data_IF_590296225602
#
_entry.id   IF_590296225602
#
_cell.length_a   1.000
_cell.length_b   1.000
_cell.length_c   1.000
_cell.angle_alpha   90.00
_cell.angle_beta   90.00
_cell.angle_gamma   90.00
#
_symmetry.space_group_name_H-M   'P 1'
#
loop_
_entity.id
_entity.type
_entity.pdbx_description
1 polymer ?
#
# COMPACT_ATOMS: atom_id res chain seq x y z
N UNK A 1 -11.33 -42.22 95.44
CA UNK A 1 -10.61 -43.62 95.00
C UNK A 1 -10.54 -43.50 93.55
N UNK A 2 -9.05 -43.78 92.99
CA UNK A 2 -8.59 -44.38 91.78
C UNK A 2 -8.27 -43.48 90.50
N UNK A 3 -8.07 -42.91 90.37
CA UNK A 3 -6.23 -43.24 89.27
C UNK A 3 -7.51 -43.86 87.87
N UNK A 4 -6.06 -43.26 87.40
CA UNK A 4 -5.44 -43.22 85.82
C UNK A 4 -5.55 -42.71 84.72
N UNK A 5 -4.80 -41.72 84.27
CA UNK A 5 -3.32 -41.44 83.74
C UNK A 5 -3.59 -42.36 82.54
N UNK A 6 -3.30 -41.46 81.37
CA UNK A 6 -2.66 -41.86 80.22
C UNK A 6 -2.06 -40.95 79.44
N UNK A 7 -0.71 -40.96 79.22
CA UNK A 7 0.26 -39.71 77.88
C UNK A 7 -0.35 -40.28 76.70
N UNK A 8 -0.88 -39.30 75.56
CA UNK A 8 -0.49 -39.64 74.04
C UNK A 8 0.38 -38.32 73.93
N UNK A 9 1.35 -38.88 73.25
CA UNK A 9 2.62 -38.15 72.49
C UNK A 9 1.89 -37.47 71.17
N UNK A 10 1.61 -36.36 71.52
CA UNK A 10 1.37 -36.06 69.98
C UNK A 10 2.71 -36.12 69.31
N UNK A 11 3.01 -36.57 67.84
CA UNK A 11 4.03 -36.43 67.01
C UNK A 11 3.25 -35.11 65.77
N UNK A 12 4.12 -34.23 65.60
CA UNK A 12 4.19 -33.00 65.14
C UNK A 12 5.18 -33.69 64.03
N UNK A 13 4.82 -33.95 62.31
CA UNK A 13 4.56 -33.57 61.08
C UNK A 13 4.71 -32.87 60.83
N UNK A 14 6.18 -32.26 60.61
CA UNK A 14 6.89 -31.01 59.51
C UNK A 14 6.17 -31.42 58.31
N UNK A 15 5.51 -30.97 57.92
CA UNK A 15 4.96 -30.53 56.74
C UNK A 15 6.10 -29.98 55.59
N UNK A 16 7.19 -30.10 55.41
CA UNK A 16 7.91 -29.06 54.35
C UNK A 16 7.43 -29.22 52.70
N UNK A 17 6.94 -28.42 52.68
CA UNK A 17 6.28 -27.90 51.39
C UNK A 17 6.74 -27.48 50.82
N UNK A 18 7.70 -28.20 49.22
CA UNK A 18 8.65 -28.10 48.52
C UNK A 18 7.57 -27.13 47.64
N UNK A 19 7.27 -26.03 47.52
CA UNK A 19 6.80 -25.03 46.66
C UNK A 19 7.88 -25.08 45.34
N UNK A 20 7.65 -25.89 44.77
CA UNK A 20 8.76 -26.06 43.40
C UNK A 20 7.64 -24.92 42.50
N UNK A 21 8.62 -23.38 42.60
CA UNK A 21 8.23 -22.38 41.88
C UNK A 21 8.55 -22.48 40.26
N UNK A 22 7.80 -23.12 39.48
CA UNK A 22 7.45 -23.00 37.81
C UNK A 22 7.84 -21.63 37.90
N UNK A 23 9.39 -21.58 36.78
CA UNK A 23 9.72 -20.34 36.40
C UNK A 23 8.41 -19.41 35.62
N UNK A 24 7.84 -18.36 36.44
CA UNK A 24 7.16 -17.68 34.89
C UNK A 24 7.77 -17.72 34.18
N UNK A 25 7.23 -18.11 32.70
CA UNK A 25 7.70 -17.37 31.85
C UNK A 25 7.75 -16.21 31.19
N UNK A 26 8.31 -15.51 31.31
CA UNK A 26 8.74 -14.10 31.15
C UNK A 26 8.49 -14.34 29.98
N UNK A 27 7.02 -13.50 29.92
CA UNK A 27 6.07 -13.43 28.25
C UNK A 27 7.04 -12.31 27.93
N UNK A 28 8.26 -12.74 26.42
CA UNK A 28 8.91 -11.51 26.18
C UNK A 28 7.79 -10.51 25.71
N UNK A 29 7.87 -9.42 26.02
CA UNK A 29 7.31 -7.90 25.87
C UNK A 29 7.38 -7.94 24.20
N UNK A 30 6.35 -7.89 23.64
CA UNK A 30 6.26 -7.69 21.82
C UNK A 30 6.65 -6.79 21.39
N UNK A 31 6.88 -6.65 20.46
CA UNK A 31 7.79 -5.73 19.80
C UNK A 31 6.58 -4.79 19.11
N UNK A 32 6.23 -3.29 19.65
CA UNK A 32 5.30 -2.43 19.31
C UNK A 32 5.69 -1.58 17.50
N UNK A 33 4.93 -2.13 16.37
CA UNK A 33 5.30 -1.33 15.55
C UNK A 33 3.99 -0.59 15.19
N UNK A 34 3.89 0.67 14.86
CA UNK A 34 3.19 1.77 14.53
C UNK A 34 2.62 1.59 13.16
N UNK A 35 1.28 1.86 12.56
CA UNK A 35 0.98 2.16 11.37
C UNK A 35 -0.43 3.37 11.64
N UNK A 36 -0.05 4.37 10.43
CA UNK A 36 -1.02 5.51 10.70
C UNK A 36 -1.41 5.28 9.40
N UNK A 37 -2.92 5.10 9.34
CA UNK A 37 -3.90 4.21 8.34
C UNK A 37 -4.92 5.30 8.11
N UNK A 38 -5.45 5.75 6.74
CA UNK A 38 -6.86 6.49 6.65
C UNK A 38 -7.62 5.27 6.32
N UNK A 39 -8.68 4.83 7.66
CA UNK A 39 -9.72 4.26 7.55
C UNK A 39 -11.10 4.80 7.31
N UNK A 40 -11.03 5.99 7.69
CA UNK A 40 -11.95 6.71 7.64
C UNK A 40 -11.73 7.94 6.27
N UNK A 41 -12.30 8.75 5.83
CA UNK A 41 -12.41 9.79 4.84
C UNK A 41 -12.29 9.09 3.19
N UNK A 42 -11.72 10.03 2.33
CA UNK A 42 -11.52 9.91 0.96
C UNK A 42 -10.63 8.82 0.94
N UNK A 43 -9.91 8.67 1.60
CA UNK A 43 -8.76 7.31 1.55
C UNK A 43 -9.34 6.19 2.26
N UNK A 44 -10.02 6.34 2.70
CA UNK A 44 -10.68 4.78 3.52
C UNK A 44 -11.03 3.47 2.91
N UNK A 45 -11.16 3.51 1.70
CA UNK A 45 -11.07 1.89 1.14
C UNK A 45 -9.69 2.22 0.44
N UNK A 46 -8.66 2.49 0.37
CA UNK A 46 -7.62 1.73 0.49
C UNK A 46 -6.63 2.10 1.65
N UNK A 47 -7.28 2.73 2.34
CA UNK A 47 -6.39 2.41 3.93
C UNK A 47 -6.99 0.95 4.64
N UNK A 48 -8.08 0.30 4.17
CA UNK A 48 -8.96 -0.45 4.51
C UNK A 48 -7.89 -2.09 3.94
N UNK A 49 -7.52 -1.84 2.42
CA UNK A 49 -6.60 -2.89 2.20
C UNK A 49 -5.43 -2.56 2.96
N UNK A 50 -4.84 -1.70 3.25
CA UNK A 50 -3.53 -1.84 3.94
C UNK A 50 -3.48 -2.12 5.12
N UNK A 51 -4.12 -2.17 5.79
CA UNK A 51 -4.92 -2.60 7.04
C UNK A 51 -4.84 -4.17 7.49
N UNK A 52 -5.64 -4.75 5.87
CA UNK A 52 -6.00 -6.03 5.73
C UNK A 52 -4.28 -6.41 5.56
N UNK A 53 -3.48 -6.07 4.73
CA UNK A 53 -2.09 -6.69 4.28
C UNK A 53 -1.40 -6.55 5.93
N UNK A 54 -1.48 -5.30 6.77
CA UNK A 54 -0.23 -5.46 8.08
C UNK A 54 -0.68 -6.29 8.52
N UNK A 55 -2.40 -6.67 9.25
CA UNK A 55 -2.83 -7.84 10.24
C UNK A 55 -2.56 -9.23 9.89
N UNK A 56 -2.82 -9.19 8.33
CA UNK A 56 -2.19 -11.06 7.93
C UNK A 56 -0.62 -10.91 8.21
N UNK A 57 -0.30 -10.17 7.99
CA UNK A 57 1.63 -9.79 7.69
C UNK A 57 2.26 -10.30 9.15
N UNK A 58 1.33 -9.55 9.88
CA UNK A 58 1.36 -9.71 11.79
C UNK A 58 1.34 -10.99 12.39
N UNK A 59 0.32 -11.65 11.89
CA UNK A 59 -0.27 -12.80 12.26
C UNK A 59 0.76 -13.81 11.99
N UNK A 60 1.03 -13.27 10.81
CA UNK A 60 2.00 -14.90 9.84
C UNK A 60 3.52 -14.54 10.50
N UNK A 61 3.82 -13.77 11.06
CA UNK A 61 5.10 -13.72 11.72
C UNK A 61 5.13 -13.61 13.13
N UNK A 62 4.08 -13.81 13.58
CA UNK A 62 3.79 -14.03 15.11
C UNK A 62 3.23 -15.74 14.95
N UNK A 63 2.74 -16.46 13.93
CA UNK A 63 2.20 -17.98 13.92
C UNK A 63 3.98 -18.30 13.75
N UNK A 64 4.80 -17.79 13.00
CA UNK A 64 5.75 -18.82 13.11
C UNK A 64 7.24 -18.67 14.43
N UNK A 65 6.43 -17.71 15.29
CA UNK A 65 7.20 -17.85 16.71
C UNK A 65 7.37 -16.09 16.53
N UNK A 66 7.17 -15.43 15.87
CA UNK A 66 7.74 -14.02 16.29
C UNK A 66 9.23 -13.56 15.42
N UNK A 67 9.91 -12.59 15.53
CA UNK A 67 11.16 -12.38 15.27
C UNK A 67 12.16 -12.60 15.77
N UNK A 68 13.75 -13.16 15.53
CA UNK A 68 14.30 -13.59 16.23
C UNK A 68 15.34 -12.46 16.80
N UNK A 69 15.78 -12.10 17.70
CA UNK A 69 16.43 -10.87 18.43
C UNK A 69 17.13 -11.64 19.25
N UNK A 70 18.98 -11.39 18.85
CA UNK A 70 19.40 -12.09 19.93
C UNK A 70 19.62 -13.32 21.07
N UNK A 71 18.74 -13.86 19.25
CA UNK A 71 18.62 -15.84 19.81
C UNK A 71 17.53 -15.80 20.32
N UNK A 72 16.90 -14.88 20.56
CA UNK A 72 15.05 -15.13 21.76
C UNK A 72 14.09 -14.68 20.37
N UNK A 73 12.66 -15.33 20.34
CA UNK A 73 11.64 -15.20 19.75
C UNK A 73 10.75 -14.27 20.10
N UNK A 74 10.37 -12.98 19.66
CA UNK A 74 9.68 -12.21 19.91
C UNK A 74 8.62 -11.86 18.84
N UNK A 75 7.20 -11.75 19.66
CA UNK A 75 6.02 -11.26 18.27
C UNK A 75 6.31 -9.77 18.34
N UNK A 76 5.51 -9.97 17.44
CA UNK A 76 4.81 -8.34 17.23
C UNK A 76 3.54 -7.74 17.55
N UNK A 77 3.71 -6.32 17.74
CA UNK A 77 2.49 -5.69 18.45
C UNK A 77 1.92 -4.45 17.48
N UNK A 78 1.34 -5.09 16.62
CA UNK A 78 0.69 -3.83 15.29
C UNK A 78 -0.32 -2.63 16.22
N UNK A 79 0.04 -1.31 16.13
CA UNK A 79 -0.47 -0.25 17.15
C UNK A 79 -0.90 0.21 15.87
N UNK A 80 -2.76 0.56 15.56
CA UNK A 80 -3.04 0.62 14.04
C UNK A 80 -4.03 1.75 14.61
N UNK A 81 -3.56 3.59 14.30
CA UNK A 81 -4.19 5.04 14.28
C UNK A 81 -4.77 4.90 12.93
N UNK A 82 -6.14 5.84 13.14
CA UNK A 82 -6.95 6.39 11.82
C UNK A 82 -6.73 7.81 11.53
N UNK A 83 -5.96 8.05 10.99
CA UNK A 83 -6.14 9.86 10.56
C UNK A 83 -6.82 10.22 9.73
N UNK A 84 -8.30 9.30 9.02
CA UNK A 84 -9.29 10.08 9.00
C UNK A 84 -9.30 11.36 7.62
N UNK A 85 -8.02 10.05 7.00
CA UNK A 85 -7.79 11.36 6.08
C UNK A 85 -7.06 12.74 5.96
N UNK A 86 -6.64 13.07 6.99
CA UNK A 86 -6.39 14.37 7.45
C UNK A 86 -4.44 14.34 7.57
N UNK A 87 -3.93 15.01 6.81
CA UNK A 87 -2.84 15.39 7.24
C UNK A 87 -2.17 15.92 8.58
N UNK A 88 -2.88 16.81 9.02
CA UNK A 88 -2.80 17.16 10.64
C UNK A 88 -2.71 15.95 11.61
N UNK A 89 -4.41 15.31 10.82
CA UNK A 89 -4.07 13.96 12.22
C UNK A 89 -2.96 13.15 12.20
N UNK A 90 -2.56 12.74 10.79
CA UNK A 90 -1.65 12.26 10.60
C UNK A 90 -0.31 12.18 11.34
N UNK A 91 -0.01 13.84 11.54
CA UNK A 91 0.99 13.80 11.90
C UNK A 91 0.79 13.58 13.98
N UNK A 92 -0.41 14.30 14.06
CA UNK A 92 -0.65 13.90 15.75
C UNK A 92 -0.92 12.19 15.99
N UNK A 93 -1.10 11.37 14.73
CA UNK A 93 -1.33 9.91 15.09
C UNK A 93 0.07 9.79 15.29
N UNK A 94 0.97 9.98 14.91
CA UNK A 94 2.23 9.55 14.51
C UNK A 94 3.29 9.96 15.82
N UNK A 95 2.86 11.26 16.32
CA UNK A 95 3.64 11.74 17.83
C UNK A 95 2.78 11.00 18.82
N UNK A 96 1.87 10.13 18.89
CA UNK A 96 1.00 9.55 19.62
C UNK A 96 1.77 8.14 19.51
N UNK A 97 2.36 7.54 18.66
CA UNK A 97 2.63 6.30 18.77
C UNK A 97 4.01 6.27 18.89
N UNK A 98 5.19 7.73 18.41
CA UNK A 98 6.37 7.70 19.31
C UNK A 98 6.31 7.33 20.43
N UNK A 99 4.96 8.39 21.53
CA UNK A 99 5.14 8.25 22.67
C UNK A 99 4.36 6.73 23.45
N UNK A 100 4.52 5.70 22.37
CA UNK A 100 3.68 4.27 23.19
C UNK A 100 4.87 3.54 22.73
N UNK A 101 6.19 4.02 22.18
CA UNK A 101 7.66 3.70 22.23
C UNK A 101 7.67 2.50 21.04
N UNK A 102 7.14 3.01 19.99
CA UNK A 102 6.98 1.87 19.07
C UNK A 102 8.40 1.93 18.21
N UNK A 103 8.74 0.55 17.46
CA UNK A 103 10.29 0.71 16.86
C UNK A 103 10.47 1.03 15.46
N UNK A 104 8.92 0.89 15.06
CA UNK A 104 8.94 1.33 13.42
C UNK A 104 7.63 2.26 13.26
N UNK A 105 7.74 2.96 12.12
CA UNK A 105 6.51 3.34 11.62
C UNK A 105 5.97 2.66 10.36
N UNK A 106 4.68 2.03 9.84
CA UNK A 106 4.18 1.52 8.65
C UNK A 106 3.46 2.61 8.29
N UNK A 107 3.23 2.90 6.77
CA UNK A 107 2.53 4.05 6.19
C UNK A 107 0.85 3.64 5.69
N UNK A 108 0.16 4.29 5.42
CA UNK A 108 -1.27 4.53 5.12
C UNK A 108 -1.31 4.36 3.78
N UNK A 109 -2.48 5.32 3.32
CA UNK A 109 -2.04 5.42 1.69
C UNK A 109 -2.43 6.47 1.28
N UNK A 110 -1.80 7.30 0.26
CA UNK A 110 -2.09 8.56 0.07
C UNK A 110 -0.51 9.80 0.11
N UNK A 111 0.01 9.97 -0.74
CA UNK A 111 1.22 11.33 -0.99
C UNK A 111 1.17 12.26 0.03
N UNK A 112 -0.27 12.88 0.32
CA UNK A 112 0.56 13.71 0.98
C UNK A 112 -0.02 13.88 2.22
N UNK A 113 -0.68 12.50 2.69
CA UNK A 113 -0.35 11.98 4.36
C UNK A 113 1.14 11.35 4.47
N UNK A 114 1.81 10.55 3.37
CA UNK A 114 2.81 10.38 3.59
C UNK A 114 3.72 11.66 3.47
N UNK A 115 3.92 12.55 3.12
CA UNK A 115 4.51 14.00 3.27
C UNK A 115 4.63 14.13 4.48
N UNK A 116 3.27 14.43 5.34
CA UNK A 116 3.32 14.65 6.68
C UNK A 116 4.10 13.68 7.59
N UNK A 117 3.92 12.29 7.51
CA UNK A 117 4.39 11.37 8.15
C UNK A 117 6.26 11.32 7.97
N UNK A 118 6.25 11.48 7.09
CA UNK A 118 8.00 11.75 6.55
C UNK A 118 8.96 12.48 7.94
N UNK A 119 8.10 13.68 7.63
CA UNK A 119 8.67 14.66 8.44
C UNK A 119 9.05 14.32 10.37
N UNK A 120 7.83 13.65 10.45
CA UNK A 120 7.74 12.76 11.85
C UNK A 120 8.56 12.14 12.23
N UNK A 121 8.59 11.03 11.64
CA UNK A 121 9.74 10.01 11.29
C UNK A 121 11.12 10.24 11.33
N UNK A 122 11.49 11.05 10.63
CA UNK A 122 12.47 11.49 10.31
C UNK A 122 13.02 12.22 11.90
N UNK A 123 12.34 13.24 12.29
CA UNK A 123 12.27 13.93 13.72
C UNK A 123 12.57 12.84 14.75
N UNK A 124 11.83 11.99 14.95
CA UNK A 124 11.88 10.86 15.96
C UNK A 124 12.75 9.71 15.75
N UNK A 125 13.99 9.83 14.37
CA UNK A 125 14.78 9.06 14.02
C UNK A 125 14.00 7.40 14.22
N UNK A 126 12.88 7.15 13.26
CA UNK A 126 12.52 6.10 14.06
C UNK A 126 11.76 5.56 12.29
N UNK A 127 12.48 4.42 11.64
CA UNK A 127 12.37 4.02 10.36
C UNK A 127 10.82 3.62 10.30
N UNK A 128 10.30 4.20 8.99
CA UNK A 128 9.66 4.26 8.26
C UNK A 128 9.41 3.32 6.77
N UNK A 129 8.41 2.84 6.82
CA UNK A 129 7.93 1.84 5.71
C UNK A 129 6.65 2.38 5.01
N UNK A 130 6.86 3.39 4.13
CA UNK A 130 5.73 4.10 3.57
C UNK A 130 5.47 3.33 2.24
N UNK A 131 4.16 3.19 2.23
CA UNK A 131 3.53 1.99 0.85
C UNK A 131 2.34 2.97 0.55
N UNK A 132 1.83 2.74 -0.70
CA UNK A 132 0.74 3.28 -1.28
C UNK A 132 0.62 4.77 -1.63
N UNK A 133 1.95 5.42 -1.61
CA UNK A 133 2.13 6.66 -1.95
C UNK A 133 3.22 6.43 -3.66
N UNK A 134 2.89 7.18 -4.59
CA UNK A 134 4.14 7.78 -5.67
C UNK A 134 5.19 8.68 -5.59
N UNK A 135 4.17 9.84 -4.94
CA UNK A 135 4.93 11.30 -4.56
C UNK A 135 6.52 10.69 -4.26
N UNK A 136 7.45 11.11 -5.37
CA UNK A 136 8.95 10.82 -5.60
C UNK A 136 9.83 11.96 -5.13
N UNK A 137 9.19 13.25 -4.94
CA UNK A 137 9.95 14.53 -4.20
C UNK A 137 10.05 14.33 -2.58
N UNK A 138 8.82 13.81 -2.05
CA UNK A 138 9.37 13.08 -0.45
C UNK A 138 10.87 12.56 -0.28
N UNK A 139 11.02 12.03 -0.83
CA UNK A 139 12.51 10.98 -0.98
C UNK A 139 13.32 12.32 -1.15
N UNK A 140 13.10 13.37 -1.74
CA UNK A 140 14.39 14.01 -2.76
C UNK A 140 14.34 15.01 -1.39
N UNK A 141 14.03 15.07 -0.26
CA UNK A 141 14.00 16.31 0.90
C UNK A 141 15.46 15.56 1.70
N UNK A 142 15.86 14.55 1.73
CA UNK A 142 16.82 13.84 2.43
C UNK A 142 16.37 12.79 3.33
N UNK A 143 15.39 12.96 3.62
CA UNK A 143 15.14 11.97 4.76
C UNK A 143 15.88 10.15 4.92
N UNK A 144 16.56 10.41 6.29
CA UNK A 144 17.18 9.07 6.53
C UNK A 144 16.65 8.08 6.55
N UNK A 145 15.09 8.13 7.01
CA UNK A 145 14.60 7.15 8.06
C UNK A 145 13.58 6.69 6.89
N UNK A 146 13.14 7.12 6.10
CA UNK A 146 11.79 6.60 4.96
C UNK A 146 12.56 6.16 4.34
N UNK A 147 11.79 5.04 3.85
CA UNK A 147 12.04 3.80 2.89
C UNK A 147 10.34 3.43 2.43
N UNK A 148 10.23 2.78 0.84
CA UNK A 148 8.72 2.99 0.67
C UNK A 148 9.51 1.44 -0.46
N UNK A 149 9.19 0.92 -0.58
CA UNK A 149 8.64 -0.69 -1.07
C UNK A 149 7.46 -0.66 -1.94
N UNK A 150 7.57 0.61 -2.86
CA UNK A 150 6.73 0.90 -3.30
C UNK A 150 7.19 1.60 -4.66
N UNK A 151 6.35 1.79 -6.19
CA UNK A 151 6.92 2.45 -7.15
C UNK A 151 6.82 4.19 -7.00
N UNK A 152 7.78 4.79 -7.44
CA UNK A 152 7.24 6.49 -8.12
C UNK A 152 7.11 6.74 -9.04
N UNK A 153 6.05 7.98 -9.29
CA UNK A 153 6.15 8.47 -10.30
C UNK A 153 6.57 8.74 -11.54
N UNK A 154 8.30 8.58 -11.59
CA UNK A 154 8.67 8.46 -12.65
C UNK A 154 8.96 6.71 -13.01
N UNK A 155 8.97 5.36 -12.47
CA UNK A 155 8.45 4.30 -12.46
C UNK A 155 7.22 4.18 -13.19
N UNK A 156 6.12 4.73 -13.20
CA UNK A 156 5.22 4.38 -13.73
C UNK A 156 5.20 4.94 -15.29
N UNK A 157 5.88 6.18 -15.13
CA UNK A 157 6.20 6.86 -16.69
C UNK A 157 6.54 5.44 -17.58
N UNK A 158 7.76 5.19 -17.04
CA UNK A 158 8.58 4.16 -18.12
C UNK A 158 7.73 2.95 -18.03
N UNK A 159 6.57 2.29 -17.04
CA UNK A 159 6.11 1.20 -17.15
C UNK A 159 5.05 1.82 -18.59
N UNK A 160 4.82 2.57 -18.26
CA UNK A 160 3.43 3.16 -19.43
C UNK A 160 3.98 2.91 -20.83
N UNK A 161 5.13 3.72 -21.11
CA UNK A 161 6.13 3.71 -21.69
C UNK A 161 6.34 2.15 -22.63
N UNK A 162 6.46 1.03 -21.75
CA UNK A 162 6.46 -0.30 -21.97
C UNK A 162 5.04 -0.94 -22.29
N UNK A 163 4.34 -0.32 -21.36
CA UNK A 163 2.76 -1.26 -21.81
C UNK A 163 2.09 -0.53 -23.23
N UNK A 164 2.56 0.77 -23.27
CA UNK A 164 2.23 1.05 -24.79
C UNK A 164 2.76 0.64 -25.98
N UNK A 165 4.30 0.54 -25.51
CA UNK A 165 5.43 -0.49 -26.68
C UNK A 165 4.54 -1.88 -26.87
N UNK A 166 3.95 -2.55 -26.06
CA UNK A 166 3.10 -3.54 -26.83
C UNK A 166 1.70 -3.96 -27.69
N UNK A 167 1.73 -2.63 -28.03
CA UNK A 167 0.33 -2.33 -28.54
C UNK A 167 1.28 -1.69 -30.62
N UNK A 168 0.54 -2.05 -31.31
CA UNK A 168 1.62 -1.90 -32.54
C UNK A 168 1.45 -0.73 -32.84
N UNK A 169 2.55 0.18 -33.34
CA UNK A 169 2.50 1.48 -33.68
C UNK A 169 1.75 2.39 -34.23
N UNK A 170 0.62 1.73 -35.13
CA UNK A 170 0.22 2.10 -35.39
C UNK A 170 -1.27 2.83 -35.17
N UNK A 171 -1.69 1.83 -34.13
CA UNK A 171 -2.87 1.59 -33.24
C UNK A 171 -2.83 2.40 -32.00
N UNK A 172 -1.37 2.75 -31.43
CA UNK A 172 -1.15 3.41 -30.30
C UNK A 172 -1.89 4.52 -30.29
N UNK A 173 -2.14 5.50 -29.17
CA UNK A 173 -2.65 6.57 -28.36
C UNK A 173 -1.56 7.63 -29.11
N UNK A 174 -1.95 9.16 -29.88
CA UNK A 174 -0.96 9.82 -30.65
C UNK A 174 -1.59 11.35 -30.14
N UNK A 175 -2.53 11.37 -29.07
CA UNK A 175 -2.64 12.49 -28.18
C UNK A 175 -3.43 11.96 -27.05
N UNK A 176 -3.01 13.15 -26.16
CA UNK A 176 -3.49 12.90 -24.57
C UNK A 176 -4.02 13.96 -23.78
N UNK A 177 -5.04 13.56 -23.11
CA UNK A 177 -5.54 14.69 -21.81
C UNK A 177 -5.04 13.82 -20.90
N UNK A 178 -4.52 15.03 -20.09
CA UNK A 178 -4.01 15.18 -18.66
C UNK A 178 -4.83 15.45 -17.72
N UNK A 179 -5.42 14.70 -16.34
CA UNK A 179 -6.12 15.58 -15.92
C UNK A 179 -5.73 15.88 -14.65
N UNK A 180 -5.27 16.62 -14.26
CA UNK A 180 -4.32 17.15 -13.01
C UNK A 180 -4.31 17.28 -11.56
N UNK A 181 -4.82 16.32 -10.86
CA UNK A 181 -5.52 16.76 -9.28
C UNK A 181 -4.41 18.11 -9.39
N UNK A 182 -4.81 19.15 -8.44
CA UNK A 182 -4.12 20.67 -7.98
C UNK A 182 -3.57 19.89 -6.30
N UNK A 183 -2.56 18.90 -6.37
CA UNK A 183 -1.69 18.06 -5.41
C UNK A 183 -0.17 18.55 -6.11
N UNK A 184 1.15 18.31 -5.08
CA UNK A 184 1.86 18.17 -5.64
C UNK A 184 2.39 16.67 -6.43
N UNK A 185 1.51 15.70 -6.20
CA UNK A 185 1.61 14.32 -6.77
C UNK A 185 0.90 14.57 -8.46
N UNK A 186 0.47 15.28 -8.61
CA UNK A 186 -0.52 15.79 -9.65
C UNK A 186 0.19 16.09 -10.19
N UNK A 187 0.77 16.98 -10.23
CA UNK A 187 1.58 18.10 -10.77
C UNK A 187 3.21 16.86 -11.15
N UNK A 188 3.29 16.15 -10.19
CA UNK A 188 4.38 15.44 -10.59
C UNK A 188 4.22 13.94 -11.21
N UNK A 189 2.87 13.57 -11.46
CA UNK A 189 2.35 12.54 -12.36
C UNK A 189 2.44 13.34 -14.19
N UNK A 190 1.91 14.41 -13.47
CA UNK A 190 1.92 15.44 -15.22
C UNK A 190 2.55 15.44 -15.87
N UNK A 191 3.97 15.36 -15.12
CA UNK A 191 5.20 15.72 -15.63
C UNK A 191 5.73 14.61 -16.00
N UNK A 192 5.47 13.42 -15.29
CA UNK A 192 6.20 11.94 -15.56
C UNK A 192 5.27 11.50 -17.09
N UNK A 193 3.58 11.48 -16.87
CA UNK A 193 3.43 11.10 -18.22
C UNK A 193 3.68 11.98 -19.68
N UNK A 194 4.24 13.61 -19.34
CA UNK A 194 4.38 14.59 -20.36
C UNK A 194 5.92 13.73 -20.74
N UNK A 195 6.72 13.55 -20.23
CA UNK A 195 8.34 13.19 -20.45
C UNK A 195 7.97 11.52 -20.83
N UNK A 196 6.99 10.62 -20.24
CA UNK A 196 6.77 9.00 -21.07
C UNK A 196 6.27 9.71 -22.74
N UNK A 197 5.57 10.92 -22.72
CA UNK A 197 5.32 11.02 -23.82
C UNK A 197 6.06 10.94 -25.47
N UNK A 198 7.47 11.79 -24.59
CA UNK A 198 8.49 11.91 -25.68
C UNK A 198 9.06 9.98 -25.94
N UNK A 199 8.97 9.67 -25.40
CA UNK A 199 9.78 7.99 -25.78
C UNK A 199 8.57 7.59 -25.97
N UNK A 200 7.16 7.19 -25.98
CA UNK A 200 5.77 6.21 -26.17
C UNK A 200 5.79 7.04 -27.35
N UNK A 201 5.98 8.43 -27.84
CA UNK A 201 5.45 8.69 -29.04
C UNK A 201 4.14 9.39 -29.05
N UNK A 202 3.76 9.96 -28.24
CA UNK A 202 2.11 10.54 -27.94
C UNK A 202 2.74 12.35 -27.50
N UNK A 203 1.54 12.63 -28.02
CA UNK A 203 1.16 14.14 -27.53
C UNK A 203 0.66 14.50 -26.33
N UNK A 204 0.67 15.60 -25.59
CA UNK A 204 -0.08 15.96 -24.71
C UNK A 204 -0.88 17.01 -24.85
N UNK A 205 -2.07 16.92 -25.55
CA UNK A 205 -2.88 18.09 -25.98
C UNK A 205 -4.00 18.68 -25.33
N UNK A 206 -4.38 17.95 -23.63
CA UNK A 206 -4.95 19.29 -22.96
C UNK A 206 -3.81 18.71 -21.71
N UNK A 207 -3.34 19.39 -21.00
CA UNK A 207 -3.53 19.25 -19.32
C UNK A 207 -4.35 20.39 -18.56
N UNK A 208 -5.36 20.02 -17.76
CA UNK A 208 -6.64 20.34 -17.52
C UNK A 208 -6.19 20.15 -15.73
N UNK A 209 -6.28 21.06 -14.52
CA UNK A 209 -6.20 21.03 -13.49
C UNK A 209 -7.76 20.93 -12.83
N UNK A 210 -8.09 20.37 -11.75
CA UNK A 210 -8.85 20.12 -10.95
C UNK A 210 -8.51 20.59 -9.26
N UNK A 211 -9.24 20.91 -8.58
CA UNK A 211 -9.27 20.71 -7.31
C UNK A 211 -9.81 19.03 -6.86
N UNK A 212 -9.03 18.57 -5.94
CA UNK A 212 -9.76 17.71 -4.84
C UNK A 212 -11.05 17.82 -4.55
N UNK A 213 -11.66 16.90 -4.56
CA UNK A 213 -13.15 16.97 -4.15
C UNK A 213 -14.17 17.58 -5.40
N UNK A 214 -13.89 18.13 -6.34
CA UNK A 214 -14.70 18.60 -6.78
C UNK A 214 -15.68 18.32 -7.52
N UNK A 215 -16.89 19.04 -7.90
CA UNK A 215 -18.40 18.12 -8.25
C UNK A 215 -18.49 18.08 -9.62
N UNK A 216 -17.94 18.96 -10.64
CA UNK A 216 -17.93 19.15 -11.95
C UNK A 216 -16.32 18.97 -12.90
N UNK A 217 -16.59 18.53 -13.87
CA UNK A 217 -15.32 17.90 -14.30
C UNK A 217 -15.60 18.52 -15.38
N UNK A 218 -16.86 18.82 -16.00
CA UNK A 218 -17.23 18.50 -17.49
C UNK A 218 -16.50 19.98 -18.35
N UNK A 219 -15.65 20.80 -17.68
CA UNK A 219 -14.34 21.71 -18.25
C UNK A 219 -13.62 20.99 -19.19
N UNK A 220 -13.14 20.66 -17.95
CA UNK A 220 -11.58 19.49 -18.43
C UNK A 220 -12.12 18.22 -19.87
N UNK A 221 -13.22 17.72 -19.55
CA UNK A 221 -13.74 16.65 -20.63
C UNK A 221 -14.10 17.32 -21.66
N UNK A 222 -15.05 18.29 -22.00
CA UNK A 222 -14.98 18.77 -23.14
C UNK A 222 -13.90 19.26 -23.72
N UNK A 223 -12.71 20.19 -23.05
CA UNK A 223 -11.62 20.22 -23.52
C UNK A 223 -11.04 18.95 -24.07
N UNK A 224 -11.04 17.99 -23.61
CA UNK A 224 -9.90 16.82 -24.01
C UNK A 224 -10.99 16.29 -25.38
N UNK A 225 -12.19 16.46 -25.23
CA UNK A 225 -12.90 16.49 -26.33
C UNK A 225 -12.83 16.84 -27.49
N UNK A 226 -13.16 18.39 -27.28
CA UNK A 226 -12.54 19.32 -28.61
C UNK A 226 -11.36 18.45 -29.15
N UNK A 227 -9.80 18.50 -28.37
CA UNK A 227 -8.96 18.38 -28.47
C UNK A 227 -8.90 16.90 -29.47
N UNK A 228 -9.77 16.28 -29.14
CA UNK A 228 -9.59 14.98 -30.16
C UNK A 228 -8.96 13.96 -29.32
N UNK A 229 -8.59 14.33 -28.45
CA UNK A 229 -7.59 13.35 -27.00
C UNK A 229 -8.07 12.14 -27.10
N UNK A 230 -7.01 10.63 -27.70
CA UNK A 230 -7.63 9.76 -27.81
C UNK A 230 -7.20 8.98 -26.57
N UNK A 231 -6.37 9.27 -25.04
CA UNK A 231 -6.22 9.08 -23.94
C UNK A 231 -6.70 9.90 -23.16
N UNK A 232 -7.27 9.38 -21.53
CA UNK A 232 -7.03 9.84 -20.59
C UNK A 232 -6.32 9.36 -19.52
N UNK A 233 -5.53 10.23 -19.17
CA UNK A 233 -4.26 10.02 -17.46
C UNK A 233 -4.89 10.95 -16.53
N UNK A 234 -4.99 10.13 -15.25
CA UNK A 234 -5.46 10.72 -14.08
C UNK A 234 -5.27 10.57 -13.09
N UNK A 235 -4.96 10.86 -11.90
CA UNK A 235 -4.47 10.59 -10.37
C UNK A 235 -6.01 11.25 -9.64
N UNK A 236 -7.09 11.06 -9.96
CA UNK A 236 -7.94 11.31 -9.40
C UNK A 236 -8.24 10.13 -7.62
N UNK A 237 -8.99 11.14 -6.76
CA UNK A 237 -9.47 10.60 -5.29
C UNK A 237 -10.58 9.63 -5.82
N UNK A 238 -10.83 8.34 -5.08
CA UNK A 238 -11.90 7.25 -5.76
C UNK A 238 -13.26 8.41 -5.89
N UNK A 239 -13.95 9.24 -5.35
CA UNK A 239 -15.17 9.65 -5.68
C UNK A 239 -14.40 10.61 -6.85
N UNK A 240 -13.80 11.17 -6.99
CA UNK A 240 -13.68 12.06 -8.08
C UNK A 240 -13.34 11.32 -9.64
N UNK A 241 -12.57 10.69 -9.68
CA UNK A 241 -12.43 9.19 -10.73
C UNK A 241 -13.66 9.03 -11.42
N UNK A 242 -14.40 8.48 -10.09
CA UNK A 242 -16.06 7.82 -10.34
C UNK A 242 -16.78 8.74 -10.66
N UNK A 243 -16.68 10.03 -10.57
CA UNK A 243 -17.53 11.70 -10.95
C UNK A 243 -17.08 11.20 -12.65
N UNK A 244 -15.89 11.62 -12.93
CA UNK A 244 -15.05 11.80 -14.23
C UNK A 244 -15.73 10.82 -15.37
N UNK A 245 -15.32 9.40 -14.89
CA UNK A 245 -16.14 8.65 -15.51
C UNK A 245 -17.48 8.87 -15.94
N UNK A 246 -18.59 8.57 -14.89
CA UNK A 246 -19.83 9.17 -15.00
C UNK A 246 -20.05 10.46 -16.24
N UNK A 247 -19.25 11.79 -16.03
CA UNK A 247 -19.51 12.85 -16.92
C UNK A 247 -18.87 12.72 -17.86
N UNK A 248 -17.80 11.46 -18.59
CA UNK A 248 -16.95 11.48 -19.67
C UNK A 248 -18.45 10.84 -20.48
N UNK A 249 -18.84 9.93 -19.61
CA UNK A 249 -20.04 9.34 -20.49
C UNK A 249 -21.40 10.41 -20.39
N UNK A 250 -21.61 10.66 -19.63
CA UNK A 250 -22.63 12.33 -20.32
C UNK A 250 -22.40 12.80 -21.36
N UNK A 251 -21.35 13.36 -21.57
CA UNK A 251 -20.60 13.95 -22.25
C UNK A 251 -20.27 13.66 -23.83
N UNK A 252 -20.62 12.12 -23.71
CA UNK A 252 -20.14 11.41 -24.80
C UNK A 252 -18.84 11.65 -25.46
N UNK A 253 -17.86 10.88 -24.33
CA UNK A 253 -16.22 11.39 -24.78
C UNK A 253 -16.06 9.77 -24.14
N UNK A 254 -15.29 9.28 -25.32
CA UNK A 254 -15.26 7.78 -25.32
C UNK A 254 -13.52 7.85 -26.02
N UNK A 255 -12.44 7.80 -24.61
CA UNK A 255 -11.33 7.57 -25.44
C UNK A 255 -10.91 6.45 -25.33
N UNK A 256 -10.10 6.54 -26.63
CA UNK A 256 -9.64 4.80 -27.10
C UNK A 256 -8.95 3.89 -25.48
N UNK A 257 -8.22 4.68 -24.69
CA UNK A 257 -7.59 4.39 -23.19
C UNK A 257 -8.25 5.41 -22.11
N UNK A 258 -8.32 4.82 -20.87
CA UNK A 258 -8.34 6.03 -19.77
C UNK A 258 -7.51 4.89 -18.25
N UNK A 259 -6.52 5.96 -18.38
CA UNK A 259 -5.58 5.53 -17.32
C UNK A 259 -5.93 6.30 -15.95
N UNK A 260 -6.31 5.34 -15.00
CA UNK A 260 -6.63 6.37 -13.73
C UNK A 260 -5.31 5.61 -12.78
N UNK A 261 -4.81 6.27 -11.75
CA UNK A 261 -3.99 5.92 -10.91
C UNK A 261 -4.96 6.02 -9.48
N UNK A 262 -4.49 5.05 -8.57
CA UNK A 262 -4.89 5.41 -7.00
C UNK A 262 -6.99 5.01 -7.49
N UNK A 263 -7.72 5.74 -8.10
CA UNK A 263 -9.11 6.08 -8.01
C UNK A 263 -9.72 4.66 -8.24
N UNK A 264 -9.24 3.69 -9.09
CA UNK A 264 -9.96 2.47 -9.62
C UNK A 264 -9.51 1.15 -8.32
N UNK A 265 -8.34 1.51 -7.39
CA UNK A 265 -7.93 0.39 -6.31
C UNK A 265 -8.87 0.05 -5.96
N UNK A 266 -9.95 0.52 -5.17
CA UNK A 266 -10.71 -0.42 -4.11
C UNK A 266 -12.12 -0.92 -4.76
N UNK A 267 -12.97 -2.21 -4.53
CA UNK A 267 -13.89 -2.60 -4.94
C UNK A 267 -14.97 -1.73 -5.05
N UNK A 268 -14.95 -0.59 -4.72
CA UNK A 268 -15.99 0.16 -4.72
C UNK A 268 -16.29 0.91 -5.73
N UNK A 269 -15.44 1.21 -6.70
CA UNK A 269 -15.50 1.26 -7.91
C UNK A 269 -16.31 0.90 -8.77
N UNK A 270 -15.98 -0.64 -9.10
CA UNK A 270 -16.79 -1.61 -9.80
C UNK A 270 -18.28 -1.87 -9.50
N UNK A 271 -18.48 -1.80 -8.15
CA UNK A 271 -19.98 -1.65 -7.30
C UNK A 271 -20.58 -0.19 -7.71
N UNK A 272 -19.78 0.75 -7.87
CA UNK A 272 -20.95 2.15 -7.89
C UNK A 272 -20.71 2.40 -9.23
N UNK A 273 -19.68 2.06 -10.25
CA UNK A 273 -20.06 2.15 -11.57
C UNK A 273 -20.47 1.26 -12.52
N UNK A 274 -20.60 -0.04 -11.71
CA UNK A 274 -20.42 -0.84 -12.95
C UNK A 274 -19.71 -1.37 -14.10
N UNK A 275 -20.78 -1.43 -15.36
CA UNK A 275 -19.88 -1.62 -16.64
C UNK A 275 -19.46 -0.22 -17.44
N UNK A 276 -19.37 0.86 -16.59
CA UNK A 276 -18.86 2.15 -16.48
C UNK A 276 -17.79 2.09 -16.23
N UNK A 277 -17.33 1.47 -15.45
CA UNK A 277 -16.17 1.48 -14.93
C UNK A 277 -15.09 0.46 -15.85
N UNK A 278 -15.77 -0.42 -16.63
CA UNK A 278 -14.76 -1.44 -16.99
C UNK A 278 -13.65 -0.98 -17.97
N UNK A 279 -12.86 -1.49 -18.49
CA UNK A 279 -11.05 -1.02 -19.77
C UNK A 279 -10.68 0.51 -19.07
N UNK A 280 -11.31 0.84 -17.73
CA UNK A 280 -10.16 1.41 -17.02
C UNK A 280 -8.72 0.77 -16.52
N UNK A 281 -7.59 1.57 -17.41
CA UNK A 281 -6.55 0.84 -16.83
C UNK A 281 -6.69 1.39 -15.41
N UNK A 282 -5.20 0.97 -14.69
CA UNK A 282 -4.92 1.32 -13.71
C UNK A 282 -3.58 0.60 -13.14
N UNK A 283 -2.58 1.31 -12.87
CA UNK A 283 -1.46 1.05 -12.05
C UNK A 283 -0.89 0.81 -10.69
N UNK A 284 -1.84 -0.03 -9.89
CA UNK A 284 -1.50 -0.44 -8.89
C UNK A 284 -0.38 -1.12 -7.88
N UNK A 285 0.49 -1.25 -8.67
CA UNK A 285 1.77 -2.70 -8.46
C UNK A 285 1.73 -3.67 -8.34
N UNK A 286 0.45 -4.60 -7.72
CA UNK A 286 0.22 -5.33 -7.35
C UNK A 286 -0.43 -6.59 -7.58
N UNK A 287 -0.54 -7.66 -8.15
CA UNK A 287 -2.13 -8.50 -8.02
C UNK A 287 -1.90 -9.72 -7.36
N UNK A 288 -3.17 -10.23 -6.80
CA UNK A 288 -3.09 -11.07 -6.28
C UNK A 288 -3.03 -12.97 -6.78
N UNK A 289 -2.87 -12.67 -8.19
CA UNK A 289 -2.33 -13.46 -9.26
C UNK A 289 -0.94 -13.41 -9.44
N UNK A 290 -0.21 -12.55 -8.98
CA UNK A 290 1.31 -12.49 -9.02
C UNK A 290 1.75 -13.70 -9.09
N UNK A 291 3.14 -14.61 -9.55
CA UNK A 291 3.55 -15.49 -8.91
C UNK A 291 4.93 -15.71 -8.02
N UNK A 292 4.75 -14.63 -6.66
CA UNK A 292 5.43 -14.64 -6.40
C UNK A 292 5.37 -15.30 -5.03
N UNK A 293 6.35 -15.65 -3.97
CA UNK A 293 6.02 -16.65 -2.96
C UNK A 293 5.67 -16.17 -2.17
N UNK A 294 4.37 -16.55 -1.20
CA UNK A 294 3.60 -16.03 -0.28
C UNK A 294 1.99 -15.51 -1.02
N UNK A 295 2.61 -15.37 -2.22
CA UNK A 295 0.98 -14.67 -2.76
C UNK A 295 -0.28 -15.57 -2.44
N UNK A 296 0.07 -16.72 -2.70
CA UNK A 296 -0.86 -17.74 -2.57
C UNK A 296 -1.83 -17.69 -1.46
N UNK A 297 -0.49 -17.93 -0.13
CA UNK A 297 -1.14 -18.06 1.33
C UNK A 297 -1.79 -16.61 1.50
N UNK A 298 -1.11 -15.53 1.15
CA UNK A 298 -1.59 -14.50 1.80
C UNK A 298 -2.85 -14.05 1.23
N UNK A 299 -3.44 -14.38 -0.14
CA UNK A 299 -4.50 -14.07 -0.55
C UNK A 299 -5.96 -15.19 -0.17
N UNK A 300 -5.05 -16.42 0.12
CA UNK A 300 -6.38 -17.35 0.72
C UNK A 300 -6.49 -17.12 2.38
N UNK A 301 -5.47 -16.31 3.06
CA UNK A 301 -5.40 -15.69 4.40
C UNK A 301 -6.89 -14.32 3.90
N UNK A 302 -6.24 -13.83 2.84
CA UNK A 302 -7.31 -12.17 3.02
C UNK A 302 -9.17 -13.02 2.74
N UNK A 303 -8.96 -14.52 1.46
CA UNK A 303 -10.17 -14.53 1.18
C UNK A 303 -11.08 -14.97 2.71
N UNK A 304 -10.25 -15.58 3.48
CA UNK A 304 -11.18 -15.82 5.00
C UNK A 304 -11.50 -15.56 5.85
N UNK A 305 -10.87 -13.84 5.31
CA UNK A 305 -11.35 -12.58 6.22
C UNK A 305 -11.95 -11.63 5.95
N UNK A 306 -12.20 -11.23 4.49
CA UNK A 306 -13.03 -10.76 4.00
C UNK A 306 -13.43 -10.87 2.85
N UNK A 307 -13.49 -12.22 2.47
CA UNK A 307 -14.56 -13.25 1.51
C UNK A 307 -14.42 -12.60 0.25
N UNK A 308 -13.33 -12.39 -0.17
CA UNK A 308 -13.15 -11.98 -1.52
C UNK A 308 -11.73 -12.28 -1.90
N UNK A 309 -10.67 -12.38 -3.26
CA UNK A 309 -9.81 -12.46 -3.44
C UNK A 309 -9.06 -10.42 -2.80
N UNK A 310 -7.62 -10.94 -2.42
CA UNK A 310 -6.51 -9.98 -2.15
C UNK A 310 -6.46 -8.69 -3.12
N UNK A 311 -6.99 -7.48 -1.94
CA UNK A 311 -6.86 -6.31 -2.74
C UNK A 311 -5.23 -5.73 -3.33
N UNK A 312 -5.72 -4.89 -4.67
CA UNK A 312 -4.18 -4.06 -4.63
C UNK A 312 -3.20 -3.92 -3.41
N UNK A 313 -3.14 -2.72 -2.50
CA UNK A 313 -2.86 -2.81 -1.79
C UNK A 313 -2.36 -3.48 -0.69
N UNK A 314 -3.08 -4.87 -0.87
CA UNK A 314 -2.45 -5.73 0.73
C UNK A 314 -1.30 -6.26 0.56
N UNK A 315 -1.06 -6.63 -0.69
CA UNK A 315 0.31 -7.14 -1.42
C UNK A 315 1.89 -6.23 -0.89
N UNK A 316 1.39 -4.71 -1.24
CA UNK A 316 2.27 -3.93 -1.20
C UNK A 316 2.56 -3.70 0.47
N UNK A 317 1.39 -3.82 1.49
CA UNK A 317 1.70 -3.98 2.58
C UNK A 317 1.91 -4.75 3.07
N UNK A 318 1.70 -6.15 3.09
CA UNK A 318 2.35 -7.11 3.71
C UNK A 318 3.74 -7.44 3.86
N UNK A 319 4.13 -7.31 2.61
CA UNK A 319 5.73 -6.74 1.73
C UNK A 319 6.70 -5.83 3.21
N UNK A 320 5.75 -4.96 3.56
CA UNK A 320 6.45 -3.97 4.22
C UNK A 320 6.75 -4.55 5.60
N UNK A 321 5.96 -5.65 6.15
CA UNK A 321 6.02 -6.11 7.29
C UNK A 321 6.67 -7.39 7.10
N UNK A 322 7.20 -7.95 6.32
CA UNK A 322 8.26 -9.14 5.67
C UNK A 322 9.43 -8.32 5.73
N UNK A 323 9.63 -7.54 5.00
CA UNK A 323 10.93 -6.29 5.26
C UNK A 323 11.14 -5.74 6.42
N UNK A 324 10.32 -4.94 7.27
CA UNK A 324 10.34 -4.96 8.50
C UNK A 324 11.18 -5.74 9.56
N UNK A 325 10.23 -7.08 9.21
CA UNK A 325 10.43 -8.39 10.22
C UNK A 325 12.35 -8.52 9.77
N UNK A 326 12.29 -8.84 8.47
CA UNK A 326 13.91 -9.68 8.53
C UNK A 326 15.09 -8.35 8.49
N UNK A 327 14.55 -7.06 8.66
CA UNK A 327 15.34 -6.16 9.26
C UNK A 327 15.92 -6.21 10.34
N UNK A 328 14.71 -6.64 11.40
CA UNK A 328 15.00 -6.45 12.85
C UNK A 328 15.80 -7.46 13.05
N UNK A 329 15.04 -9.09 12.30
CA UNK A 329 16.16 -9.86 12.65
C UNK A 329 17.96 -9.98 12.33
N UNK A 330 18.12 -8.83 11.02
CA UNK A 330 18.95 -8.48 10.45
C UNK A 330 19.93 -7.60 11.65
N UNK A 331 19.44 -6.33 12.04
CA UNK A 331 20.30 -5.80 13.00
C UNK A 331 20.18 -6.43 14.57
N UNK A 332 19.65 -7.29 14.92
CA UNK A 332 20.11 -8.59 16.06
C UNK A 332 19.57 -7.66 17.11
N UNK A 333 19.08 -6.40 17.06
CA UNK A 333 19.15 -5.54 18.55
C UNK A 333 17.82 -4.65 17.90
N UNK A 334 17.08 -4.08 19.21
CA UNK A 334 15.80 -3.23 18.77
C UNK A 334 16.27 -2.03 19.22
N UNK A 335 16.95 -1.44 18.62
CA UNK A 335 17.69 -0.66 17.88
C UNK A 335 17.52 0.49 16.68
N UNK A 336 16.46 1.31 16.33
CA UNK A 336 16.12 2.20 15.72
C UNK A 336 17.04 2.33 14.19
N UNK A 337 18.28 2.81 14.60
CA UNK A 337 19.09 3.15 13.77
C UNK A 337 19.91 2.16 12.78
N UNK A 338 20.10 0.98 13.76
CA UNK A 338 20.54 -0.77 13.04
C UNK A 338 19.59 -0.45 12.02
N UNK A 339 18.03 -0.52 12.65
CA UNK A 339 17.13 -1.60 11.81
C UNK A 339 16.77 -0.22 10.37
N UNK A 340 17.17 0.77 10.74
CA UNK A 340 17.25 1.69 9.33
C UNK A 340 18.03 0.93 8.49
N UNK A 341 19.32 0.81 9.21
CA UNK A 341 20.60 0.64 8.33
C UNK A 341 20.00 -0.74 7.63
N UNK A 342 19.55 -1.71 8.08
CA UNK A 342 18.78 -2.68 7.59
C UNK A 342 17.93 -2.84 6.21
N UNK A 343 17.29 -1.83 6.90
CA UNK A 343 15.89 -2.02 6.32
C UNK A 343 16.91 -1.03 4.57
N UNK A 344 17.82 -0.29 4.69
CA UNK A 344 18.51 0.24 3.51
C UNK A 344 18.86 -0.65 3.03
N UNK A 345 19.70 -1.92 3.44
CA UNK A 345 20.54 -2.37 2.75
C UNK A 345 19.60 -4.00 2.74
N UNK A 346 18.22 -3.94 2.39
CA UNK A 346 17.12 -5.12 2.28
C UNK A 346 17.39 -5.41 0.69
N UNK A 347 17.96 -6.41 0.61
CA UNK A 347 17.85 -7.51 -0.89
C UNK A 347 17.17 -8.83 -0.46
N UNK A 348 15.93 -8.70 -0.85
CA UNK A 348 15.15 -10.05 -0.98
C UNK A 348 13.68 -10.31 -1.30
N UNK A 349 13.63 -11.29 -1.80
CA UNK A 349 12.16 -11.27 -2.60
C UNK A 349 10.95 -11.68 -1.27
N UNK A 350 10.13 -11.05 -1.78
CA UNK A 350 8.35 -10.73 -0.92
C UNK A 350 7.42 -10.84 -1.72
N UNK A 351 5.96 -10.70 -1.18
CA UNK A 351 5.26 -11.16 -2.19
C UNK A 351 4.84 -10.35 -3.32
N UNK A 352 5.38 -9.18 -3.15
CA UNK A 352 5.44 -8.16 -4.42
C UNK A 352 6.88 -8.28 -5.22
N UNK A 353 7.74 -9.64 -4.98
CA UNK A 353 8.58 -9.81 -5.74
C UNK A 353 10.27 -9.39 -5.31
N UNK A 354 11.26 -9.25 -5.68
CA UNK A 354 12.45 -8.35 -5.58
C UNK A 354 12.12 -7.35 -5.05
N UNK A 355 12.76 -7.08 -3.97
CA UNK A 355 13.06 -5.33 -3.53
C UNK A 355 13.96 -5.47 -2.88
N UNK A 356 14.86 -4.02 -3.28
CA UNK A 356 15.77 -3.08 -2.99
C UNK A 356 15.89 -2.02 -2.75
N UNK A 357 16.42 -1.25 -1.75
CA UNK A 357 16.23 0.10 -1.76
C UNK A 357 17.17 0.88 -2.95
N UNK A 358 16.66 1.92 -3.12
CA UNK A 358 17.75 3.13 -3.57
C UNK A 358 18.14 3.69 -2.07
N UNK A 359 19.73 4.59 -2.59
CA UNK A 359 20.39 5.81 -1.64
C UNK A 359 19.27 6.57 -0.68
N UNK A 360 18.56 6.71 -1.82
CA UNK A 360 17.25 7.66 -1.55
C UNK A 360 16.01 7.50 -0.56
N UNK A 361 16.17 5.69 -0.39
CA UNK A 361 15.08 4.58 -0.11
C UNK A 361 13.73 4.70 -0.75
N UNK A 362 14.27 4.62 -2.05
CA UNK A 362 13.02 4.51 -2.94
C UNK A 362 13.33 3.07 -3.29
N UNK A 363 11.74 2.16 -3.40
CA UNK A 363 12.01 1.10 -3.96
C UNK A 363 12.38 0.96 -5.02
N UNK A 364 13.12 -0.26 -5.26
CA UNK A 364 13.26 -0.87 -6.78
C UNK A 364 12.35 -1.93 -6.56
N UNK A 365 11.04 -2.43 -7.23
CA UNK A 365 10.26 -3.40 -7.43
C UNK A 365 9.06 -3.88 -8.24
N UNK A 366 8.86 -4.91 -9.15
CA UNK A 366 7.96 -4.73 -9.96
C UNK A 366 7.04 -4.00 -10.03
N UNK A 367 6.11 -3.44 -11.09
CA UNK A 367 5.06 -3.14 -11.01
C UNK A 367 4.16 -4.01 -11.84
N UNK A 368 2.99 -3.47 -12.05
CA UNK A 368 1.96 -4.73 -12.66
C UNK A 368 0.86 -3.24 -13.20
N UNK A 369 0.29 -3.63 -14.59
CA UNK A 369 -0.82 -3.00 -14.54
C UNK A 369 -2.04 -3.93 -14.86
N UNK A 370 -2.83 -3.58 -13.85
CA UNK A 370 -4.73 -3.96 -14.16
C UNK A 370 -5.41 -3.08 -14.81
N UNK A 371 -6.40 -4.11 -15.66
CA UNK A 371 -7.78 -3.76 -16.28
C UNK A 371 -8.78 -4.26 -15.22
N UNK A 372 -9.72 -3.26 -14.88
CA UNK A 372 -11.06 -3.37 -14.92
C UNK A 372 -12.20 -4.17 -16.17
N UNK A 373 -12.11 -5.10 -15.88
CA UNK A 373 -12.45 -6.22 -16.87
C UNK A 373 -14.23 -7.29 -16.47
N UNK A 374 -15.00 -6.74 -16.87
CA UNK A 374 -16.38 -7.67 -16.26
C UNK A 374 -17.02 -6.94 -14.84
N UNK A 375 -16.57 -6.44 -14.53
CA UNK A 375 -16.74 -5.62 -12.85
C UNK A 375 -15.82 -6.84 -11.89
N UNK A 376 -14.23 -6.88 -12.27
CA UNK A 376 -13.21 -7.47 -11.58
C UNK A 376 -11.68 -6.88 -12.29
N UNK A 377 -11.24 -6.79 -11.32
CA UNK A 377 -9.45 -6.17 -11.11
C UNK A 377 -9.13 -7.28 -12.39
N UNK A 378 -8.37 -7.13 -13.81
CA UNK A 378 -7.23 -7.99 -14.17
C UNK A 378 -6.07 -7.83 -14.67
N UNK A 379 -5.17 -8.64 -13.95
CA UNK A 379 -3.31 -8.17 -14.43
C UNK A 379 -3.69 -8.28 -15.52
N UNK A 380 -3.23 -7.55 -16.50
CA UNK A 380 -3.14 -7.26 -18.17
C UNK A 380 -1.38 -7.06 -18.12
N UNK A 381 -0.39 -6.42 -17.40
CA UNK A 381 0.77 -6.49 -17.82
C UNK A 381 1.67 -6.76 -16.91
N UNK A 382 2.68 -7.07 -16.30
CA UNK A 382 3.72 -7.75 -17.80
C UNK A 382 2.32 -8.74 -18.17
N UNK A 383 2.55 -9.14 -19.44
CA UNK A 383 2.30 -10.45 -19.98
C UNK A 383 2.17 -11.71 -19.70
N UNK A 384 3.47 -12.10 -19.29
CA UNK A 384 3.73 -13.19 -18.15
C UNK A 384 3.28 -13.89 -16.95
N UNK A 385 2.29 -12.42 -16.20
CA UNK A 385 2.02 -12.68 -15.31
C UNK A 385 0.36 -12.41 -15.76
N UNK A 386 -0.37 -12.03 -16.90
CA UNK A 386 -1.68 -11.95 -17.31
C UNK A 386 -2.55 -12.42 -16.83
N UNK A 387 -3.70 -11.96 -16.20
CA UNK A 387 -4.93 -12.82 -16.11
C UNK A 387 -6.01 -13.39 -17.06
N UNK A 388 -6.07 -11.71 -17.94
CA UNK A 388 -6.74 -11.59 -19.10
C UNK A 388 -5.58 -10.85 -20.04
N UNK A 389 -6.63 -11.14 -21.26
CA UNK A 389 -5.52 -9.96 -22.20
C UNK A 389 -6.14 -8.13 -22.14
N UNK A 390 -4.88 -7.48 -22.18
CA UNK A 390 -5.41 -5.61 -22.59
C UNK A 390 -6.23 -5.61 -23.20
N UNK A 391 -7.27 -4.95 -23.07
CA UNK A 391 -8.07 -4.74 -23.95
C UNK A 391 -8.31 -3.29 -24.63
N UNK A 392 -7.40 -3.09 -25.74
CA UNK A 392 -7.57 -1.85 -26.37
C UNK A 392 -7.71 -2.20 -27.67
N UNK A 393 -8.52 -0.84 -28.48
CA UNK A 393 -9.04 0.19 -27.34
C UNK A 393 -9.84 -0.48 -26.87
N UNK A 394 -10.27 0.43 -25.69
CA UNK A 394 -11.55 0.72 -25.06
C UNK A 394 -12.62 0.89 -26.03
N UNK A 395 -13.80 -0.25 -25.62
CA UNK A 395 -15.53 -0.01 -26.41
C UNK A 395 -16.10 1.46 -26.25
N UNK A 396 -16.87 2.35 -26.55
CA UNK A 396 -17.58 3.04 -26.24
C UNK A 396 -18.60 2.56 -25.40
N UNK A 397 -18.58 3.56 -24.31
CA UNK A 397 -19.78 3.52 -23.09
C UNK A 397 -20.88 3.08 -23.40
N UNK A 398 -21.91 3.08 -24.91
CA UNK A 398 -22.97 2.58 -24.75
C UNK A 398 -22.56 0.93 -25.41
N UNK A 399 -21.46 0.67 -25.45
CA UNK A 399 -20.84 -1.24 -25.99
C UNK A 399 -20.92 -1.55 -24.97
N UNK A 400 -20.46 -1.50 -23.71
CA UNK A 400 -19.76 -1.85 -22.38
C UNK A 400 -21.15 -2.63 -21.84
#
# INVERSE_FOLDING_TARGET
MRRHGWFERCLLVLFVGILAGWPAAAVAQAIKVGAVVPLTGRYGGGGAQVRAGYEIAVEDVNRAGGVTVAGKRIPLELVLLDDESDATKTVSRMETLAAQGILAYLGGFGSDLHAAAASVAEKNKTPYLGVAFALNKIHQQGFRYLFSPFWKSPDIGQHLVALLGSIPAADRPKTVAIFQEKTDWGREMATAWTEAGKAAGFQVAVNADYAPGAKDFSDMILKAKAARAEAVFAVPTPPDGMTIVKQMKELDYNPKLTLMVRAPDPPVWGKNLGKDGDYVLLAPGWHHAARYPGVKELNEAHVKRVGRPADVMTGPSYASVQILAKAIERAGALDKDKIRDAIAATEMTTVVGPVRFRPDGTGIVPSVFNQWLNGKQELVWPKEFATAPFVYPAPPFAKR
#
